data_IF_682230122520
#
_entry.id   IF_682230122520
#
_cell.length_a   1.000
_cell.length_b   1.000
_cell.length_c   1.000
_cell.angle_alpha   90.00
_cell.angle_beta   90.00
_cell.angle_gamma   90.00
#
_symmetry.space_group_name_H-M   'P 1'
#
loop_
_entity.id
_entity.type
_entity.pdbx_description
1 polymer ?
#
# COMPACT_ATOMS: atom_id res chain seq x y z
N UNK A 1 58.09 3.32 7.58
CA UNK A 1 56.47 3.48 6.85
C UNK A 1 55.69 2.41 6.45
N UNK A 2 55.70 1.91 7.20
CA UNK A 2 54.51 0.50 6.65
C UNK A 2 54.03 0.10 8.02
N UNK A 3 53.36 0.82 8.73
CA UNK A 3 52.27 0.09 9.74
C UNK A 3 51.12 0.91 9.43
N UNK A 4 51.19 2.37 9.16
CA UNK A 4 50.39 3.45 9.05
C UNK A 4 48.98 3.00 7.59
N UNK A 5 49.41 1.96 7.01
CA UNK A 5 49.19 1.77 5.46
C UNK A 5 48.17 0.48 6.02
N UNK A 6 48.70 -0.58 6.49
CA UNK A 6 48.07 -0.94 7.30
C UNK A 6 46.61 -1.27 8.34
N UNK A 7 46.81 -0.28 9.01
CA UNK A 7 45.96 0.33 9.76
C UNK A 7 44.98 0.83 8.77
N UNK A 8 45.19 1.87 7.98
CA UNK A 8 43.88 2.21 7.23
C UNK A 8 43.37 1.28 6.63
N UNK A 9 43.76 0.05 5.84
CA UNK A 9 42.92 -0.49 5.73
C UNK A 9 42.31 -1.47 6.33
N UNK A 10 42.46 -2.04 7.99
CA UNK A 10 41.71 -2.73 8.36
C UNK A 10 40.33 -1.38 8.74
N UNK A 11 40.30 -0.18 9.38
CA UNK A 11 39.96 0.64 9.22
C UNK A 11 38.39 0.53 8.42
N UNK A 12 39.08 0.95 6.88
CA UNK A 12 38.23 0.78 5.94
C UNK A 12 37.59 -0.23 5.80
N UNK A 13 38.11 -1.61 5.95
CA UNK A 13 37.04 -2.96 5.96
C UNK A 13 36.17 -3.14 7.07
N UNK A 14 36.51 -2.68 8.02
CA UNK A 14 35.51 -2.59 9.18
C UNK A 14 34.36 -1.62 9.14
N UNK A 15 34.97 -0.51 8.26
CA UNK A 15 33.44 0.36 8.13
C UNK A 15 32.77 -0.05 6.82
N UNK A 16 33.36 -0.31 5.89
CA UNK A 16 32.53 -1.11 4.72
C UNK A 16 31.51 -2.15 5.43
N UNK A 17 32.23 -2.81 5.99
CA UNK A 17 31.23 -4.17 6.92
C UNK A 17 30.13 -3.53 7.43
N UNK A 18 30.28 -2.51 8.24
CA UNK A 18 29.52 -2.07 9.27
C UNK A 18 28.44 -1.35 8.29
N UNK A 19 28.69 -0.73 7.36
CA UNK A 19 27.89 0.94 6.17
C UNK A 19 26.75 -0.73 5.57
N UNK A 20 27.59 -1.87 5.12
CA UNK A 20 27.08 -2.98 4.41
C UNK A 20 26.25 -3.57 4.80
N UNK A 21 25.70 -4.00 6.70
CA UNK A 21 24.59 -4.53 6.80
C UNK A 21 23.40 -3.50 7.06
N UNK A 22 23.85 -2.04 7.12
CA UNK A 22 22.62 -1.00 7.42
C UNK A 22 22.04 -0.81 5.91
N UNK A 23 22.83 -1.24 4.71
CA UNK A 23 22.32 -1.51 3.42
C UNK A 23 21.30 -2.10 3.00
N UNK A 24 21.87 -3.53 3.56
CA UNK A 24 21.10 -4.91 3.41
C UNK A 24 19.69 -5.15 4.10
N UNK A 25 19.78 -4.54 4.94
CA UNK A 25 18.61 -4.62 6.21
C UNK A 25 17.44 -3.88 5.15
N UNK A 26 17.31 -3.26 4.40
CA UNK A 26 16.82 -2.58 3.43
C UNK A 26 15.71 -3.28 2.39
N UNK A 27 16.96 -4.33 2.07
CA UNK A 27 15.84 -5.23 0.64
C UNK A 27 15.10 -5.91 0.91
N UNK A 28 14.74 -6.31 2.40
CA UNK A 28 13.28 -7.48 2.22
C UNK A 28 12.08 -7.23 2.90
N UNK A 29 11.83 -5.87 2.51
CA UNK A 29 10.13 -5.48 3.02
C UNK A 29 9.34 -5.72 1.94
N UNK A 30 8.37 -6.46 2.34
CA UNK A 30 7.04 -6.67 1.33
C UNK A 30 6.45 -5.79 1.21
N UNK A 31 6.63 -4.48 1.85
CA UNK A 31 5.40 -3.50 1.67
C UNK A 31 6.38 -1.97 2.82
N UNK A 32 6.09 -0.93 2.71
CA UNK A 32 6.47 0.05 3.22
C UNK A 32 4.94 1.35 2.63
N UNK A 33 5.29 1.84 3.88
CA UNK A 33 4.53 3.38 3.97
C UNK A 33 5.51 4.82 4.04
N UNK A 34 4.61 5.78 3.31
CA UNK A 34 5.34 6.99 3.49
C UNK A 34 4.38 8.07 3.90
N UNK A 35 4.70 8.71 3.85
CA UNK A 35 4.50 9.95 4.97
C UNK A 35 3.18 10.85 3.71
N UNK A 36 3.50 10.65 2.52
CA UNK A 36 3.27 11.34 1.41
C UNK A 36 1.93 10.85 1.29
N UNK A 37 0.97 11.97 0.76
CA UNK A 37 -0.07 11.62 0.32
C UNK A 37 -0.71 11.74 -1.02
N UNK A 38 -2.04 11.23 -1.17
CA UNK A 38 -2.57 10.97 -2.69
C UNK A 38 -4.17 12.10 -2.59
N UNK A 39 -4.32 13.25 -3.18
CA UNK A 39 -5.95 13.53 -2.58
C UNK A 39 -6.61 13.01 -3.90
N UNK A 40 -7.71 12.50 -3.50
CA UNK A 40 -8.82 11.89 -5.00
C UNK A 40 -9.86 12.36 -5.25
N UNK A 41 -10.32 13.01 -5.32
CA UNK A 41 -11.71 13.82 -5.82
C UNK A 41 -13.10 12.80 -6.39
N UNK A 42 -13.64 12.97 -4.85
CA UNK A 42 -15.25 12.36 -4.83
C UNK A 42 -14.89 10.59 -5.14
N UNK A 43 -13.76 10.06 -3.76
CA UNK A 43 -13.41 8.75 -3.59
C UNK A 43 -14.15 7.83 -3.43
N UNK A 44 -14.24 6.73 -3.98
CA UNK A 44 -14.76 5.72 -3.77
C UNK A 44 -14.33 4.59 -3.55
N UNK A 45 -14.30 3.45 -2.71
CA UNK A 45 -14.42 2.44 -2.56
C UNK A 45 -14.77 1.37 -3.40
N UNK A 46 -14.65 0.36 -4.07
CA UNK A 46 -14.58 -0.72 -4.64
C UNK A 46 -14.31 -1.95 -4.13
N UNK A 47 -15.57 -2.96 -4.43
CA UNK A 47 -14.88 -4.28 -4.05
C UNK A 47 -15.57 -5.23 -5.44
N UNK A 48 -14.62 -5.38 -6.01
CA UNK A 48 -15.00 -6.12 -7.98
C UNK A 48 -15.14 -7.53 -7.62
N UNK A 49 -16.28 -8.29 -7.90
CA UNK A 49 -16.89 -9.30 -8.38
C UNK A 49 -15.66 -10.46 -8.83
N UNK A 50 -14.84 -11.04 -8.18
CA UNK A 50 -13.61 -12.38 -8.78
C UNK A 50 -12.16 -12.06 -8.31
N UNK A 51 -12.49 -10.63 -7.75
CA UNK A 51 -11.06 -10.22 -7.18
C UNK A 51 -11.22 -10.10 -5.84
N UNK A 52 -10.09 -10.54 -4.77
CA UNK A 52 -9.76 -10.27 -3.66
C UNK A 52 -9.46 -8.96 -3.57
N UNK A 53 -9.88 -8.25 -2.45
CA UNK A 53 -9.58 -6.67 -2.09
C UNK A 53 -10.22 -5.65 -2.36
N UNK A 54 -9.94 -4.62 -1.93
CA UNK A 54 -10.76 -3.31 -1.75
C UNK A 54 -9.83 -2.30 -3.21
N UNK A 55 -10.60 -1.48 -3.58
CA UNK A 55 -10.10 -0.45 -4.70
C UNK A 55 -10.51 0.46 -4.35
N UNK A 56 -9.67 1.95 -4.64
CA UNK A 56 -10.11 3.19 -4.60
C UNK A 56 -9.89 3.58 -5.80
N UNK A 57 -10.79 4.61 -5.84
CA UNK A 57 -10.60 5.68 -7.10
C UNK A 57 -10.84 6.94 -7.25
N UNK A 58 -11.40 7.44 -8.39
CA UNK A 58 -12.39 8.74 -8.26
C UNK A 58 -14.06 8.38 -8.92
N UNK A 59 -14.77 8.62 -8.38
CA UNK A 59 -16.50 8.40 -8.69
C UNK A 59 -16.23 8.72 -10.58
N UNK A 60 -15.06 9.21 -11.11
CA UNK A 60 -15.11 9.70 -12.25
C UNK A 60 -14.83 8.58 -13.25
N UNK A 61 -13.94 7.57 -12.70
CA UNK A 61 -13.47 6.72 -13.21
C UNK A 61 -13.80 5.48 -13.29
N UNK A 62 -15.47 5.81 -12.37
CA UNK A 62 -15.86 4.33 -11.99
C UNK A 62 -16.33 3.32 -14.01
N UNK A 63 -16.31 4.11 -14.52
CA UNK A 63 -16.70 3.04 -15.77
C UNK A 63 -15.12 2.19 -16.35
N UNK A 64 -13.90 2.66 -15.83
CA UNK A 64 -12.57 1.54 -16.15
C UNK A 64 -12.45 0.67 -15.89
N UNK A 65 -13.83 -0.05 -14.56
CA UNK A 65 -13.32 -0.97 -13.32
C UNK A 65 -13.73 -2.58 -14.31
N UNK A 66 -14.16 -2.22 -15.82
CA UNK A 66 -14.53 -3.48 -16.65
C UNK A 66 -13.21 -4.06 -17.29
N UNK A 67 -11.93 -3.29 -17.16
CA UNK A 67 -10.50 -3.56 -17.37
C UNK A 67 -9.77 -3.28 -16.42
N UNK A 68 -9.86 -3.55 -14.95
CA UNK A 68 -9.43 -3.57 -13.27
C UNK A 68 -7.86 -3.11 -13.59
N UNK A 69 -6.87 -4.64 -14.10
CA UNK A 69 -5.55 -4.53 -14.42
C UNK A 69 -5.27 -3.24 -14.85
N UNK A 70 -5.25 -2.92 -15.99
CA UNK A 70 -5.35 -1.85 -16.74
C UNK A 70 -5.50 -0.30 -16.30
N UNK A 71 -6.25 -0.54 -15.44
CA UNK A 71 -6.46 0.60 -14.51
C UNK A 71 -5.78 0.84 -13.48
N UNK A 72 -5.34 -0.18 -12.78
CA UNK A 72 -4.31 0.04 -11.80
C UNK A 72 -3.04 0.61 -12.81
N UNK A 73 -2.34 -0.14 -13.54
CA UNK A 73 -1.43 -0.13 -14.52
C UNK A 73 -0.81 1.54 -14.38
N UNK A 74 -2.48 1.91 -14.96
CA UNK A 74 -2.82 3.57 -15.57
C UNK A 74 -2.19 4.48 -14.22
N UNK A 75 -2.98 3.98 -12.78
CA UNK A 75 -2.73 4.68 -11.60
C UNK A 75 -4.16 5.79 -11.51
N UNK A 76 -5.26 5.05 -11.81
CA UNK A 76 -6.68 5.39 -12.30
C UNK A 76 -7.41 4.71 -11.27
N UNK A 77 -6.84 3.80 -10.51
CA UNK A 77 -7.69 2.88 -9.51
C UNK A 77 -6.51 2.34 -8.77
N UNK A 78 -5.93 2.17 -7.30
CA UNK A 78 -5.34 2.17 -6.37
C UNK A 78 -5.74 0.97 -5.81
N UNK A 79 -4.88 0.23 -5.30
CA UNK A 79 -5.43 -1.01 -4.16
C UNK A 79 -5.34 0.21 -2.65
N UNK A 80 -6.78 -0.32 -1.76
CA UNK A 80 -6.93 0.26 -0.66
C UNK A 80 -7.17 -0.61 0.36
N UNK A 81 -6.74 -0.05 1.65
CA UNK A 81 -6.64 -0.76 3.23
C UNK A 81 -6.90 0.28 4.36
N UNK A 82 -7.38 -0.01 5.06
CA UNK A 82 -8.53 0.89 6.11
C UNK A 82 -8.37 0.39 7.12
N UNK A 83 -7.81 -0.68 7.65
CA UNK A 83 -6.99 -1.40 8.99
C UNK A 83 -5.68 -1.39 9.54
N UNK A 84 -5.39 -1.32 8.10
CA UNK A 84 -3.36 -1.01 8.36
C UNK A 84 -2.97 -2.25 8.73
N UNK A 85 -3.70 -3.51 9.25
CA UNK A 85 -3.55 -5.10 9.49
C UNK A 85 -3.06 -5.46 8.31
N UNK A 86 -1.96 -6.15 8.88
CA UNK A 86 -1.20 -7.02 7.32
C UNK A 86 -0.30 -6.91 6.65
N UNK A 87 -0.39 -5.58 6.46
CA UNK A 87 0.62 -4.65 5.53
C UNK A 87 1.76 -4.02 6.14
N UNK A 88 1.91 -3.13 7.11
CA UNK A 88 2.31 -2.09 7.96
C UNK A 88 2.20 -2.68 9.38
N UNK A 89 3.25 -2.56 10.16
CA UNK A 89 3.75 -2.39 11.24
C UNK A 89 3.13 -1.28 12.10
N UNK A 90 3.19 -1.06 13.22
CA UNK A 90 2.23 -0.40 14.79
C UNK A 90 3.64 0.37 14.75
N UNK A 91 5.03 -0.32 14.56
CA UNK A 91 6.54 0.19 14.45
C UNK A 91 6.42 0.99 13.38
N UNK A 92 6.13 0.49 12.28
CA UNK A 92 6.21 1.88 11.22
C UNK A 92 5.55 2.85 10.99
N UNK A 93 4.16 2.74 11.75
CA UNK A 93 3.28 3.57 11.65
C UNK A 93 3.45 4.80 12.93
N UNK A 94 3.68 4.44 14.01
CA UNK A 94 4.51 5.53 14.82
C UNK A 94 5.94 5.88 14.43
N UNK A 95 6.54 5.43 13.65
CA UNK A 95 8.10 6.05 13.56
C UNK A 95 7.69 7.32 12.41
N UNK A 96 6.73 7.14 11.49
CA UNK A 96 6.70 7.89 10.85
C UNK A 96 5.53 8.62 10.67
N UNK A 97 4.53 8.39 12.04
CA UNK A 97 3.55 9.39 13.18
C UNK A 97 2.24 9.32 11.86
N UNK A 98 2.13 8.12 11.06
CA UNK A 98 1.14 7.88 10.39
C UNK A 98 -0.10 7.01 11.26
N UNK A 99 -1.19 7.73 11.50
CA UNK A 99 -2.62 7.47 11.99
C UNK A 99 -3.57 7.26 11.01
N UNK A 100 -4.16 5.68 10.73
CA UNK A 100 -4.50 5.07 9.71
C UNK A 100 -5.74 4.91 10.73
N UNK A 101 -7.33 4.78 10.38
CA UNK A 101 -8.53 4.71 10.93
C UNK A 101 -9.43 4.04 10.09
N UNK A 102 -10.45 3.28 10.48
CA UNK A 102 -11.51 2.64 9.19
C UNK A 102 -12.53 4.18 9.02
N UNK A 103 -12.60 4.57 7.76
CA UNK A 103 -13.79 6.17 7.78
C UNK A 103 -14.89 5.29 7.43
N UNK A 104 -15.95 5.91 7.78
CA UNK A 104 -17.15 5.23 7.98
C UNK A 104 -17.76 5.86 6.26
N UNK A 105 -18.23 4.74 5.51
CA UNK A 105 -18.76 5.34 4.47
C UNK A 105 -20.62 5.60 4.84
N UNK A 106 -20.70 7.28 3.98
CA UNK A 106 -22.16 7.62 3.74
C UNK A 106 -23.00 6.51 2.84
N UNK A 107 -22.57 5.80 2.02
CA UNK A 107 -23.38 5.03 1.53
C UNK A 107 -23.02 3.50 0.49
N UNK A 108 -23.54 2.62 0.78
CA UNK A 108 -22.92 1.68 0.04
C UNK A 108 -24.15 1.00 -1.28
N UNK A 109 -23.40 0.98 -2.35
CA UNK A 109 -24.19 0.30 -3.07
C UNK A 109 -24.23 -0.92 -4.17
N UNK A 110 -25.06 -1.69 -4.15
CA UNK A 110 -24.63 -3.11 -4.94
C UNK A 110 -25.29 -3.02 -6.30
N UNK A 111 -24.18 -3.64 -7.35
CA UNK A 111 -24.44 -3.61 -8.72
C UNK A 111 -23.38 -4.89 -8.86
N UNK A 112 -24.06 -5.77 -10.03
CA UNK A 112 -24.40 -7.44 -10.18
C UNK A 112 -23.13 -7.92 -10.03
N UNK A 113 -22.11 -6.90 -9.93
CA UNK A 113 -20.49 -7.83 -10.43
C UNK A 113 -19.86 -6.72 -8.97
N UNK A 114 -20.03 -5.39 -8.40
CA UNK A 114 -19.51 -4.74 -8.12
C UNK A 114 -19.86 -4.48 -6.56
N UNK A 115 -19.38 -4.02 -5.91
CA UNK A 115 -19.74 -3.14 -4.44
C UNK A 115 -18.97 -1.64 -4.58
N UNK A 116 -19.81 -1.05 -3.93
CA UNK A 116 -19.33 0.59 -4.16
C UNK A 116 -19.80 1.20 -2.45
N UNK A 117 -18.47 1.82 -2.12
CA UNK A 117 -18.90 2.55 -0.83
C UNK A 117 -18.27 3.79 -0.90
N UNK A 118 -19.25 5.04 -0.75
CA UNK A 118 -19.05 6.31 -1.39
C UNK A 118 -18.31 6.51 0.19
N UNK A 119 -17.58 7.34 0.17
CA UNK A 119 -16.94 8.06 1.27
C UNK A 119 -17.22 9.53 1.34
N UNK A 120 -17.09 9.79 2.53
CA UNK A 120 -17.68 11.23 2.40
C UNK A 120 -16.90 12.40 2.00
N UNK A 121 -17.02 13.81 1.13
CA UNK A 121 -16.15 14.14 0.45
C UNK A 121 -15.03 15.11 1.37
N UNK A 122 -14.98 14.68 2.63
CA UNK A 122 -13.97 15.00 3.94
C UNK A 122 -12.81 13.72 3.52
N UNK A 123 -13.04 12.85 3.19
CA UNK A 123 -12.23 11.90 3.45
C UNK A 123 -11.60 11.74 1.45
N UNK A 124 -10.76 12.53 1.34
CA UNK A 124 -10.19 12.99 -0.17
C UNK A 124 -8.71 12.43 0.43
N UNK A 125 -8.11 12.38 1.10
CA UNK A 125 -6.58 12.61 1.12
C UNK A 125 -6.26 11.00 2.26
N UNK A 126 -5.14 10.21 1.36
CA UNK A 126 -4.61 9.27 1.74
C UNK A 126 -3.05 8.72 1.61
N UNK A 127 -2.85 8.65 2.68
CA UNK A 127 -1.28 7.99 3.09
C UNK A 127 -0.88 7.03 2.05
N UNK A 128 0.18 7.49 1.13
CA UNK A 128 0.62 6.60 0.24
C UNK A 128 1.64 5.32 0.60
N UNK A 129 1.10 4.41 0.53
CA UNK A 129 2.33 3.10 0.42
C UNK A 129 2.36 2.03 -0.64
N UNK A 130 3.33 1.16 -0.35
CA UNK A 130 3.79 0.35 -1.96
C UNK A 130 3.62 -1.01 -1.37
N UNK A 131 3.33 -1.93 -1.90
CA UNK A 131 3.14 -3.05 -1.94
C UNK A 131 3.43 -4.29 -2.89
N UNK A 132 4.39 -5.20 -2.71
CA UNK A 132 4.17 -6.52 -2.89
C UNK A 132 3.39 -7.25 -3.74
N UNK A 133 2.39 -7.08 -5.01
CA UNK A 133 1.65 -7.51 -5.61
C UNK A 133 1.35 -8.95 -4.81
N UNK A 134 2.42 -9.81 -5.23
CA UNK A 134 2.67 -11.38 -4.42
C UNK A 134 2.51 -11.75 -2.93
N UNK A 135 2.78 -10.66 -2.10
CA UNK A 135 2.32 -10.23 -1.01
C UNK A 135 1.38 -9.97 -0.54
N UNK A 136 0.60 -8.95 -1.58
CA UNK A 136 -0.55 -8.31 -1.24
C UNK A 136 -1.58 -9.39 -1.25
N UNK A 137 -1.60 -10.16 -2.46
CA UNK A 137 -2.29 -11.61 -2.77
C UNK A 137 -2.50 -12.17 -1.59
N UNK A 138 -1.12 -12.94 -1.23
CA UNK A 138 -1.68 -14.16 -0.53
C UNK A 138 -1.46 -13.64 1.07
N UNK A 139 -1.84 -12.29 1.18
CA UNK A 139 -2.77 -11.38 2.59
C UNK A 139 -4.02 -11.12 2.29
N UNK A 140 -4.85 -10.72 1.15
CA UNK A 140 -5.88 -10.84 0.80
C UNK A 140 -7.12 -11.98 0.16
N UNK A 141 -6.56 -13.27 0.42
CA UNK A 141 -6.48 -14.15 -0.40
C UNK A 141 -7.30 -14.56 0.88
N UNK A 142 -9.10 -15.13 0.65
CA UNK A 142 -9.49 -15.46 1.52
C UNK A 142 -9.90 -17.07 1.71
N UNK A 143 -9.73 -17.80 3.07
CA UNK A 143 -9.56 -20.02 2.36
C UNK A 143 -10.55 -20.28 1.78
N UNK A 144 -11.47 -19.45 0.56
CA UNK A 144 -12.44 -20.35 0.18
C UNK A 144 -11.78 -20.33 -1.30
N UNK A 145 -10.37 -19.72 -1.58
CA UNK A 145 -9.91 -20.38 -3.33
C UNK A 145 -10.47 -20.46 -4.26
N UNK A 146 -11.70 -19.24 -4.30
CA UNK A 146 -11.74 -18.56 -6.05
C UNK A 146 -10.88 -17.68 -6.08
N UNK A 147 -10.11 -18.22 -7.09
CA UNK A 147 -8.73 -17.55 -7.51
C UNK A 147 -8.65 -16.54 -8.78
N UNK A 148 -9.15 -15.31 -8.33
CA UNK A 148 -8.79 -14.09 -9.05
C UNK A 148 -7.71 -13.33 -8.67
N UNK A 149 -6.65 -13.30 -9.29
CA UNK A 149 -5.46 -12.67 -8.70
C UNK A 149 -5.22 -11.56 -9.89
N UNK A 150 -4.81 -10.22 -8.91
CA UNK A 150 -3.82 -9.07 -9.63
C UNK A 150 -2.78 -9.98 -10.02
N UNK A 151 -2.24 -9.40 -11.53
CA UNK A 151 -0.93 -9.67 -11.35
C UNK A 151 0.10 -10.36 -10.34
N UNK A 152 0.33 -11.92 -10.47
CA UNK A 152 1.22 -12.25 -9.63
C UNK A 152 2.68 -12.05 -9.24
N UNK A 153 3.30 -10.90 -9.08
CA UNK A 153 4.20 -10.19 -9.69
C UNK A 153 5.47 -9.68 -8.48
N UNK A 154 6.89 -9.24 -8.27
CA UNK A 154 7.65 -9.00 -7.41
C UNK A 154 7.50 -7.54 -7.68
N UNK A 155 6.48 -7.07 -8.16
CA UNK A 155 6.34 -5.54 -8.67
C UNK A 155 6.20 -4.54 -7.83
N UNK A 156 6.36 -3.70 -7.13
CA UNK A 156 5.59 -2.69 -6.11
C UNK A 156 4.43 -2.50 -6.78
N UNK A 157 3.58 -2.45 -6.05
CA UNK A 157 1.94 -0.95 -6.26
C UNK A 157 1.71 -0.58 -5.14
N UNK A 158 1.44 1.00 -5.81
CA UNK A 158 0.53 1.99 -4.98
C UNK A 158 -0.23 1.58 -4.20
N UNK A 159 -0.33 1.45 -2.76
CA UNK A 159 -1.74 1.06 -1.61
C UNK A 159 -1.95 2.26 -1.06
N UNK A 160 -3.49 2.53 -0.99
CA UNK A 160 -3.88 4.19 -0.03
C UNK A 160 -4.90 3.65 1.30
N UNK A 161 -4.01 4.49 2.22
CA UNK A 161 -4.48 4.41 3.61
C UNK A 161 -5.50 5.39 3.67
N UNK A 162 -6.46 5.35 4.28
CA UNK A 162 -7.45 6.42 4.65
C UNK A 162 -6.81 7.30 5.75
N UNK A 163 -6.98 8.66 5.71
CA UNK A 163 -6.61 9.75 6.92
C UNK A 163 -8.24 10.25 7.18
N UNK A 164 -8.22 9.46 8.21
CA UNK A 164 -10.01 9.81 8.83
C UNK A 164 -9.54 11.12 10.27
N UNK A 165 -10.57 11.97 10.06
CA UNK A 165 -10.09 12.65 11.22
C UNK A 165 -11.34 11.85 12.20
N UNK A 166 -10.69 11.88 13.44
CA UNK A 166 -11.24 11.24 15.12
C UNK A 166 -12.14 12.28 14.64
N UNK A 167 -13.40 11.85 14.64
CA UNK A 167 -14.48 12.67 15.09
C UNK A 167 -14.24 13.13 16.77
N UNK A 168 -13.62 14.01 17.18
CA UNK A 168 -13.64 14.82 17.75
C UNK A 168 -15.07 14.56 18.82
#
# INVERSE_FOLDING_TARGET
MGVYNQLNKYVFIVLLSVLSNKVFSQLNNNSYITQDTITINKPIIIMVKGYDGKFILSEDFLGEINHLQKAIDNQKVFLYNDDGIGFISSKDRQKNNISIGECSYIKKEEKKNLTILRLPIEVNKFYLGFVKLKFYNKRVISSNNKKTYLKDSNDFEPILYPICKDSE
#
